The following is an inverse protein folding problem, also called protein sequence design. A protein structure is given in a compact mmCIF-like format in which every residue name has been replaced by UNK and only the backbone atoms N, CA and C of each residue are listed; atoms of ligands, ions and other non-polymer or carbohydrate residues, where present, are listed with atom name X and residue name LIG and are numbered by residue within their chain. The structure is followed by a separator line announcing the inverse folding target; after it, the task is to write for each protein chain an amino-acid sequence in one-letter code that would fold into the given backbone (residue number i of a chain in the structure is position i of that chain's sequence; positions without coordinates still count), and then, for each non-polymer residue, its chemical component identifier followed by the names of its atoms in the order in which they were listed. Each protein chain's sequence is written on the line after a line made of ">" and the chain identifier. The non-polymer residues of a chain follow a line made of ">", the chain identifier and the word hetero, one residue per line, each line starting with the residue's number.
data_IF_557175601130
#
_entry.id   IF_557175601130
#
_cell.length_a   1.000
_cell.length_b   1.000
_cell.length_c   1.000
_cell.angle_alpha   90.00
_cell.angle_beta   90.00
_cell.angle_gamma   90.00
#
_symmetry.space_group_name_H-M   'P 1'
#
loop_
_entity.id
_entity.type
_entity.pdbx_description
1 polymer ?
#
# COMPACT_ATOMS: atom_id res chain seq x y z
N UNK A 1 10.31 -30.42 34.33
CA UNK A 1 10.10 -30.33 32.90
C UNK A 1 11.15 -29.40 32.84
N UNK A 2 11.93 -29.45 31.22
CA UNK A 2 13.09 -28.77 30.72
C UNK A 2 12.35 -28.32 29.80
N UNK A 3 12.10 -26.79 29.67
CA UNK A 3 11.62 -26.07 28.79
C UNK A 3 13.38 -25.85 27.21
N UNK A 4 12.96 -26.21 26.32
CA UNK A 4 14.07 -25.38 25.09
C UNK A 4 13.69 -24.54 24.69
N UNK A 5 15.27 -23.82 24.80
CA UNK A 5 15.40 -22.76 24.09
C UNK A 5 15.38 -22.77 22.28
N UNK A 6 14.33 -22.18 22.07
CA UNK A 6 14.72 -22.57 20.20
C UNK A 6 15.22 -21.11 20.09
N UNK A 7 16.96 -21.44 19.97
CA UNK A 7 17.89 -20.50 19.54
C UNK A 7 17.70 -20.28 17.75
N UNK A 8 17.48 -18.55 17.27
CA UNK A 8 17.00 -18.94 15.76
C UNK A 8 18.96 -18.34 15.31
N UNK A 9 19.32 -19.34 14.69
CA UNK A 9 20.51 -18.80 14.17
C UNK A 9 20.32 -18.53 12.87
N UNK A 10 20.59 -16.75 12.74
CA UNK A 10 21.12 -15.58 11.82
C UNK A 10 21.98 -16.36 11.11
N UNK A 11 21.77 -16.78 9.60
CA UNK A 11 22.83 -16.99 8.47
C UNK A 11 23.07 -16.11 8.24
N UNK A 12 24.98 -15.55 8.62
CA UNK A 12 25.33 -14.40 7.60
C UNK A 12 24.76 -14.92 6.09
N UNK A 13 24.47 -13.37 5.48
CA UNK A 13 24.62 -13.14 4.34
C UNK A 13 25.24 -13.73 3.19
N UNK A 14 25.43 -14.66 2.66
CA UNK A 14 26.65 -14.87 1.64
C UNK A 14 27.24 -13.61 1.11
N UNK A 15 28.53 -14.42 0.46
CA UNK A 15 29.11 -12.83 -0.22
C UNK A 15 28.88 -12.37 -1.41
N UNK A 16 27.65 -13.42 -1.72
CA UNK A 16 26.68 -13.14 -3.20
C UNK A 16 26.00 -11.78 -2.80
N UNK A 17 25.58 -11.76 -1.64
CA UNK A 17 24.66 -10.48 -1.05
C UNK A 17 25.19 -9.40 -0.86
N UNK A 18 26.57 -9.68 -0.20
CA UNK A 18 26.97 -8.41 0.11
C UNK A 18 28.18 -7.81 -1.21
N UNK A 19 28.53 -8.42 -2.22
CA UNK A 19 28.77 -7.70 -3.19
C UNK A 19 27.56 -7.01 -4.67
N UNK A 20 26.48 -7.44 -3.87
CA UNK A 20 25.11 -7.14 -4.52
C UNK A 20 24.81 -5.95 -4.26
N UNK A 21 24.54 -5.57 -2.88
CA UNK A 21 24.38 -4.41 -1.69
C UNK A 21 25.80 -3.56 -2.03
N UNK A 22 26.72 -4.00 -2.00
CA UNK A 22 28.06 -2.92 -3.08
C UNK A 22 28.27 -2.28 -4.17
N UNK A 23 27.35 -3.26 -5.33
CA UNK A 23 27.37 -2.67 -6.50
C UNK A 23 25.93 -1.77 -6.53
N UNK A 24 24.95 -2.08 -5.71
CA UNK A 24 23.52 -1.15 -5.64
C UNK A 24 24.16 0.60 -4.91
N UNK A 25 24.88 0.24 -3.86
CA UNK A 25 25.32 1.72 -3.45
C UNK A 25 26.22 2.46 -4.55
N UNK A 26 27.55 1.71 -5.07
CA UNK A 26 28.03 2.17 -6.40
C UNK A 26 27.02 2.59 -7.20
N UNK A 27 26.25 1.86 -7.54
CA UNK A 27 25.19 2.33 -8.35
C UNK A 27 24.54 3.81 -8.32
N UNK A 28 24.11 3.79 -6.71
CA UNK A 28 23.50 5.36 -6.85
C UNK A 28 24.59 6.50 -6.54
N UNK A 29 26.16 6.03 -6.06
CA UNK A 29 27.30 7.25 -5.77
C UNK A 29 27.45 7.54 -7.38
N UNK A 30 27.37 6.96 -8.24
CA UNK A 30 27.88 7.32 -9.78
C UNK A 30 26.86 7.98 -10.44
N UNK A 31 25.52 8.09 -9.86
CA UNK A 31 24.47 8.80 -10.49
C UNK A 31 24.47 10.43 -9.65
N UNK A 32 24.98 10.39 -8.08
CA UNK A 32 25.24 10.93 -7.61
C UNK A 32 25.98 12.75 -8.20
N UNK A 33 27.02 12.00 -8.27
CA UNK A 33 28.27 12.98 -9.40
C UNK A 33 28.54 12.99 -10.25
N UNK A 34 27.82 12.99 -11.34
CA UNK A 34 27.40 13.78 -12.57
C UNK A 34 28.62 13.76 -12.97
N UNK A 35 28.91 12.91 -13.37
CA UNK A 35 30.00 12.62 -14.24
C UNK A 35 29.42 11.15 -15.25
N UNK A 36 28.03 10.88 -15.59
CA UNK A 36 27.69 9.95 -16.57
C UNK A 36 27.08 11.01 -17.97
N UNK A 37 27.88 10.63 -19.02
CA UNK A 37 27.24 11.90 -20.19
C UNK A 37 25.75 11.17 -20.32
N UNK A 38 24.56 12.48 -21.19
CA UNK A 38 23.40 12.05 -20.61
C UNK A 38 23.09 11.20 -22.07
N UNK A 39 23.22 10.83 -23.04
CA UNK A 39 23.34 10.18 -24.23
C UNK A 39 23.57 9.02 -24.07
N UNK A 40 23.23 8.20 -23.82
CA UNK A 40 23.30 6.64 -23.62
C UNK A 40 22.13 5.87 -23.26
N UNK A 41 21.08 6.07 -22.88
CA UNK A 41 20.24 5.69 -22.41
C UNK A 41 19.19 4.55 -23.30
N UNK A 42 19.50 4.70 -24.22
CA UNK A 42 19.57 3.30 -25.11
C UNK A 42 19.46 1.54 -25.26
N UNK A 43 20.91 1.68 -25.52
CA UNK A 43 22.34 0.29 -25.20
C UNK A 43 22.57 0.31 -24.44
N UNK A 44 22.18 -0.87 -23.64
CA UNK A 44 22.62 -1.31 -22.72
C UNK A 44 24.57 -1.61 -23.02
N UNK A 45 24.98 -1.99 -24.19
CA UNK A 45 26.25 -2.23 -24.76
C UNK A 45 27.12 -1.41 -24.52
N UNK A 46 26.97 0.07 -24.71
CA UNK A 46 27.66 1.22 -24.66
C UNK A 46 28.50 1.02 -22.94
N UNK A 47 27.66 0.77 -22.21
CA UNK A 47 27.90 0.76 -20.37
C UNK A 47 28.35 -0.08 -20.07
N UNK A 48 28.15 -1.75 -20.70
CA UNK A 48 29.28 -2.37 -20.81
C UNK A 48 30.99 -2.35 -21.36
N UNK A 49 30.62 -1.61 -22.54
CA UNK A 49 32.10 -1.00 -22.75
C UNK A 49 33.10 0.02 -21.97
N UNK A 50 32.16 0.59 -21.53
CA UNK A 50 32.97 1.71 -20.76
C UNK A 50 33.30 1.23 -19.40
N UNK A 51 32.92 0.13 -18.93
CA UNK A 51 33.47 -0.49 -17.68
C UNK A 51 33.96 -1.40 -17.76
N UNK A 52 34.01 -2.28 -19.17
CA UNK A 52 35.57 -2.84 -19.47
C UNK A 52 36.80 -1.98 -19.28
N UNK A 53 36.59 -0.76 -20.30
CA UNK A 53 37.75 -0.35 -19.71
C UNK A 53 38.57 0.46 -19.04
N UNK A 54 37.38 0.91 -17.97
CA UNK A 54 37.57 1.46 -16.77
C UNK A 54 38.23 0.60 -15.84
N UNK A 55 37.94 -0.67 -15.41
CA UNK A 55 38.08 -1.81 -14.56
C UNK A 55 38.44 -2.89 -14.90
N UNK A 56 39.22 -2.75 -16.45
CA UNK A 56 40.04 -3.91 -16.98
C UNK A 56 39.72 -5.35 -16.37
N UNK A 57 38.58 -5.92 -16.23
CA UNK A 57 37.89 -6.52 -15.99
C UNK A 57 37.22 -7.87 -16.78
N UNK A 58 38.03 -8.71 -17.42
CA UNK A 58 37.39 -9.68 -18.82
C UNK A 58 36.82 -10.33 -17.60
N UNK A 59 35.48 -10.62 -17.08
CA UNK A 59 34.49 -11.19 -16.59
C UNK A 59 33.03 -11.99 -17.33
N UNK A 60 33.81 -13.25 -17.80
CA UNK A 60 33.11 -14.38 -18.43
C UNK A 60 31.18 -14.50 -18.00
N UNK A 61 30.59 -14.51 -18.99
CA UNK A 61 29.39 -14.63 -19.42
C UNK A 61 28.51 -15.07 -18.39
N UNK A 62 27.68 -14.51 -17.55
CA UNK A 62 26.74 -14.56 -16.48
C UNK A 62 25.94 -13.55 -16.48
N UNK A 63 25.30 -12.79 -18.01
CA UNK A 63 24.19 -12.00 -17.48
C UNK A 63 23.44 -12.67 -17.22
N UNK A 64 22.80 -12.66 -15.87
CA UNK A 64 21.62 -12.73 -15.11
C UNK A 64 21.01 -11.65 -15.54
N UNK A 65 20.56 -11.78 -16.71
CA UNK A 65 18.90 -11.17 -17.17
C UNK A 65 18.40 -11.02 -15.72
N UNK A 66 17.96 -10.11 -15.29
CA UNK A 66 17.12 -10.04 -14.21
C UNK A 66 16.06 -9.50 -14.62
N UNK A 67 15.29 -10.88 -15.40
CA UNK A 67 13.71 -10.65 -15.79
C UNK A 67 13.13 -9.98 -14.67
N UNK A 68 12.49 -9.36 -14.58
CA UNK A 68 11.51 -8.44 -13.87
C UNK A 68 10.03 -9.37 -13.98
N UNK A 69 10.05 -10.25 -13.34
CA UNK A 69 8.69 -11.09 -13.74
C UNK A 69 7.48 -9.71 -13.89
N UNK A 70 7.21 -9.61 -14.61
CA UNK A 70 5.86 -8.48 -14.96
C UNK A 70 4.80 -9.71 -14.14
N UNK A 71 4.21 -9.05 -12.85
CA UNK A 71 2.79 -9.58 -12.18
C UNK A 71 1.89 -9.18 -13.39
N UNK A 72 1.49 -10.33 -14.29
CA UNK A 72 0.61 -9.95 -14.82
C UNK A 72 -1.03 -10.04 -13.99
N UNK A 73 -1.72 -9.14 -14.18
CA UNK A 73 -2.52 -8.34 -13.46
C UNK A 73 -3.96 -9.41 -13.77
N UNK A 74 -4.34 -10.33 -13.02
CA UNK A 74 -5.76 -11.21 -13.68
C UNK A 74 -6.97 -10.41 -13.44
N UNK A 75 -7.22 -10.45 -14.45
CA UNK A 75 -8.59 -10.11 -15.35
C UNK A 75 -10.08 -10.65 -14.53
N UNK A 76 -10.25 -10.68 -13.56
CA UNK A 76 -11.94 -11.13 -12.53
C UNK A 76 -13.39 -11.01 -13.66
N UNK A 77 -13.42 -12.30 -13.92
CA UNK A 77 -15.29 -12.24 -14.87
C UNK A 77 -16.02 -11.55 -13.93
N UNK A 78 -17.33 -10.87 -13.87
CA UNK A 78 -18.45 -10.88 -13.34
C UNK A 78 -18.87 -11.74 -12.51
N UNK A 79 -18.79 -12.89 -12.57
CA UNK A 79 -19.37 -14.69 -11.06
C UNK A 79 -17.51 -14.59 -10.79
N UNK A 80 -16.90 -14.04 -11.09
CA UNK A 80 -15.71 -14.26 -10.17
C UNK A 80 -15.50 -13.38 -8.97
N UNK A 81 -16.22 -11.87 -9.40
CA UNK A 81 -16.37 -10.70 -8.24
C UNK A 81 -17.37 -11.28 -7.21
N UNK A 82 -18.78 -11.52 -8.62
CA UNK A 82 -19.60 -11.99 -7.56
C UNK A 82 -19.10 -12.74 -6.21
N UNK A 83 -18.85 -13.78 -6.47
CA UNK A 83 -18.44 -15.27 -5.84
C UNK A 83 -17.31 -14.52 -4.65
N UNK A 84 -16.33 -13.79 -4.88
CA UNK A 84 -15.86 -13.08 -3.73
C UNK A 84 -16.23 -11.95 -3.04
N UNK A 85 -17.26 -11.59 -3.28
CA UNK A 85 -18.02 -9.94 -2.70
C UNK A 85 -19.07 -11.52 -1.60
N UNK A 86 -19.58 -12.42 -2.28
CA UNK A 86 -20.15 -13.58 -1.46
C UNK A 86 -18.99 -13.67 -0.20
N UNK A 87 -18.01 -14.23 -0.51
CA UNK A 87 -17.13 -14.86 0.47
C UNK A 87 -16.59 -13.77 1.44
N UNK A 88 -16.53 -12.52 0.97
CA UNK A 88 -15.97 -11.30 1.89
C UNK A 88 -17.18 -11.20 2.56
N UNK A 89 -18.41 -11.08 2.15
CA UNK A 89 -19.79 -10.18 2.84
C UNK A 89 -20.37 -11.57 3.71
N UNK A 90 -19.82 -13.28 3.33
CA UNK A 90 -20.53 -13.98 4.37
C UNK A 90 -19.48 -14.32 5.38
N UNK A 91 -18.12 -14.43 5.89
CA UNK A 91 -17.27 -14.78 6.62
C UNK A 91 -16.48 -13.83 7.61
N UNK A 92 -15.47 -13.16 6.35
CA UNK A 92 -14.39 -12.40 7.24
C UNK A 92 -14.80 -11.19 7.66
N UNK A 93 -16.29 -10.84 7.16
CA UNK A 93 -16.60 -9.58 7.13
C UNK A 93 -17.35 -9.36 8.97
N UNK A 94 -18.09 -10.36 9.12
CA UNK A 94 -18.70 -10.44 10.39
C UNK A 94 -17.55 -10.54 11.53
N UNK A 95 -16.47 -11.22 11.21
CA UNK A 95 -15.52 -11.34 12.33
C UNK A 95 -14.79 -9.64 12.77
N UNK A 96 -14.38 -9.47 11.41
CA UNK A 96 -13.81 -8.14 11.56
C UNK A 96 -14.78 -6.72 11.97
N UNK A 97 -15.95 -6.82 11.64
CA UNK A 97 -17.15 -5.76 12.13
C UNK A 97 -17.94 -5.82 12.51
N UNK A 98 -18.33 -6.74 13.00
CA UNK A 98 -19.35 -7.91 14.01
C UNK A 98 -20.27 -8.04 13.13
N UNK A 99 -21.83 -8.28 13.86
CA UNK A 99 -23.24 -8.47 13.14
C UNK A 99 -23.42 -7.21 12.45
N UNK A 100 -23.74 -7.72 11.17
CA UNK A 100 -24.45 -6.80 9.90
C UNK A 100 -25.27 -5.20 10.56
N UNK A 101 -26.43 -5.90 11.03
CA UNK A 101 -27.48 -5.89 11.92
C UNK A 101 -27.07 -4.53 12.95
N UNK A 102 -26.29 -4.85 13.87
CA UNK A 102 -25.47 -3.76 14.94
C UNK A 102 -24.75 -2.79 14.50
N UNK A 103 -23.73 -3.41 13.25
CA UNK A 103 -22.75 -2.00 13.11
C UNK A 103 -23.66 -1.26 11.80
N UNK A 104 -24.68 -1.77 11.40
CA UNK A 104 -25.18 -0.69 10.55
C UNK A 104 -26.31 0.20 11.24
N UNK A 105 -26.53 -0.49 12.33
CA UNK A 105 -27.68 0.71 13.15
C UNK A 105 -26.56 1.46 14.35
N UNK A 106 -24.98 0.93 14.62
CA UNK A 106 -24.32 2.07 15.08
C UNK A 106 -23.74 3.27 14.20
N UNK A 107 -23.83 2.68 12.88
CA UNK A 107 -23.54 3.87 11.86
C UNK A 107 -24.96 4.52 11.45
N UNK A 108 -25.95 4.25 11.92
CA UNK A 108 -27.31 4.82 11.15
C UNK A 108 -27.20 5.88 12.65
N UNK A 109 -27.10 5.56 13.93
CA UNK A 109 -27.04 6.66 15.03
C UNK A 109 -26.47 7.54 15.04
N UNK A 110 -25.17 7.21 14.66
CA UNK A 110 -23.63 8.29 14.41
C UNK A 110 -24.26 9.03 12.88
N UNK A 111 -24.63 8.88 12.17
CA UNK A 111 -25.12 9.58 10.70
C UNK A 111 -26.09 10.47 11.32
N UNK A 112 -27.19 10.02 12.10
CA UNK A 112 -28.24 10.69 12.37
C UNK A 112 -28.10 11.98 13.60
N UNK A 113 -27.15 11.83 14.35
CA UNK A 113 -26.50 12.88 15.27
C UNK A 113 -25.50 13.80 14.53
N UNK A 114 -24.74 13.55 13.48
CA UNK A 114 -24.11 14.36 12.51
C UNK A 114 -25.48 15.56 11.48
N UNK A 115 -26.35 14.44 11.03
CA UNK A 115 -27.22 15.64 10.38
C UNK A 115 -28.28 16.04 11.56
N UNK A 116 -28.18 16.24 12.36
CA UNK A 116 -28.84 16.72 13.50
C UNK A 116 -28.20 17.72 14.14
N UNK A 117 -26.80 18.05 14.08
CA UNK A 117 -25.59 18.92 14.50
C UNK A 117 -25.24 19.67 13.25
N UNK A 118 -25.94 19.53 11.84
CA UNK A 118 -25.50 20.48 10.77
C UNK A 118 -25.81 21.89 10.97
N UNK A 119 -24.91 22.79 10.65
CA UNK A 119 -25.20 24.07 10.41
C UNK A 119 -26.44 24.39 9.62
N UNK A 120 -27.03 24.00 8.02
CA UNK A 120 -28.33 24.00 8.45
C UNK A 120 -28.88 22.38 8.06
N UNK A 121 -30.04 21.69 8.98
CA UNK A 121 -30.14 20.56 8.82
C UNK A 121 -31.43 20.43 7.86
N UNK A 122 -31.66 21.37 7.24
CA UNK A 122 -32.58 21.35 5.92
C UNK A 122 -32.09 21.24 5.15
N UNK A 123 -30.98 21.70 4.52
CA UNK A 123 -30.02 21.41 3.36
C UNK A 123 -29.83 19.93 2.98
N UNK A 124 -29.79 19.86 1.54
CA UNK A 124 -29.03 18.60 0.99
C UNK A 124 -27.99 18.69 1.18
N UNK A 125 -27.58 16.79 1.43
CA UNK A 125 -26.00 16.64 1.11
C UNK A 125 -25.54 17.21 0.29
N UNK A 126 -23.82 17.54 0.83
CA UNK A 126 -23.20 18.04 -0.15
C UNK A 126 -21.94 16.91 -0.15
N UNK A 127 -21.10 17.38 -1.27
CA UNK A 127 -19.74 16.59 -1.43
C UNK A 127 -18.85 16.43 0.40
N UNK A 128 -18.89 17.53 0.69
CA UNK A 128 -18.01 17.89 1.97
C UNK A 128 -18.65 16.76 3.18
N UNK A 129 -19.76 16.90 3.00
CA UNK A 129 -21.26 16.50 4.13
C UNK A 129 -20.85 14.47 4.13
N UNK A 130 -20.74 14.13 2.37
CA UNK A 130 -20.29 12.69 2.26
C UNK A 130 -18.89 12.20 2.84
N UNK A 131 -18.13 12.93 2.51
CA UNK A 131 -16.72 13.10 3.50
C UNK A 131 -16.50 12.76 4.90
N UNK A 132 -17.27 13.52 5.74
CA UNK A 132 -17.68 13.39 7.11
C UNK A 132 -18.13 12.04 7.56
N UNK A 133 -19.11 11.81 6.82
CA UNK A 133 -20.04 10.68 6.90
C UNK A 133 -19.10 9.23 6.63
N UNK A 134 -18.03 9.10 5.95
CA UNK A 134 -17.21 8.37 5.69
C UNK A 134 -16.34 8.09 6.70
N UNK A 135 -15.88 9.23 7.41
CA UNK A 135 -15.26 9.24 9.00
C UNK A 135 -15.65 8.14 9.62
N UNK A 136 -16.97 9.35 10.04
CA UNK A 136 -18.30 8.46 10.84
C UNK A 136 -18.87 6.86 10.83
N UNK A 137 -18.40 6.66 9.51
CA UNK A 137 -19.05 5.09 9.05
C UNK A 137 -17.72 4.47 9.94
N UNK A 138 -16.12 4.81 9.35
CA UNK A 138 -15.05 4.01 9.79
C UNK A 138 -15.23 4.12 11.28
N UNK A 139 -15.66 5.35 12.48
CA UNK A 139 -15.57 5.01 13.57
C UNK A 139 -16.55 5.07 14.30
N UNK A 140 -17.65 4.05 13.58
CA UNK A 140 -18.92 3.66 14.29
C UNK A 140 -18.19 1.97 13.96
N UNK A 141 -17.62 1.76 13.05
CA UNK A 141 -16.74 0.33 13.09
C UNK A 141 -15.63 -0.02 13.90
N UNK A 142 -14.95 0.70 14.68
CA UNK A 142 -14.76 0.72 15.81
C UNK A 142 -15.01 -0.15 16.87
N UNK A 143 -16.60 0.10 17.10
CA UNK A 143 -17.16 -0.03 18.27
C UNK A 143 -17.44 -1.61 18.16
N UNK A 144 -16.75 -2.37 17.05
CA UNK A 144 -17.88 -3.21 16.60
C UNK A 144 -16.88 -4.37 16.11
N UNK A 145 -16.68 -6.04 16.40
CA UNK A 145 -15.19 -6.56 16.01
C UNK A 145 -14.39 -6.47 16.16
N UNK A 146 -13.18 -7.25 15.77
CA UNK A 146 -11.64 -7.14 16.68
C UNK A 146 -10.96 -5.36 16.37
N UNK A 147 -10.13 -4.98 17.19
CA UNK A 147 -9.46 -3.89 16.56
C UNK A 147 -8.68 -4.03 15.19
N UNK A 148 -8.78 -2.87 14.38
CA UNK A 148 -8.27 -2.94 13.07
C UNK A 148 -7.76 -1.64 12.88
N UNK A 149 -6.59 -1.32 12.42
CA UNK A 149 -5.66 -0.24 12.45
C UNK A 149 -5.97 0.49 10.86
N UNK A 150 -6.54 -0.39 9.82
CA UNK A 150 -7.27 0.36 8.93
C UNK A 150 -8.40 1.39 9.36
N UNK A 151 -9.22 1.17 10.30
CA UNK A 151 -10.04 2.02 10.33
C UNK A 151 -9.57 3.58 10.65
N UNK A 152 -8.68 3.37 11.57
CA UNK A 152 -8.06 4.94 11.74
C UNK A 152 -7.15 5.30 10.76
N UNK A 153 -6.16 4.38 9.77
CA UNK A 153 -6.19 5.46 8.26
C UNK A 153 -7.29 5.32 7.23
N UNK A 154 -7.96 4.70 7.02
CA UNK A 154 -9.38 5.01 6.34
C UNK A 154 -10.04 6.94 7.44
N UNK A 155 -9.90 6.74 8.41
CA UNK A 155 -10.33 8.22 8.84
C UNK A 155 -9.30 9.27 8.49
N UNK A 156 -8.17 8.79 8.78
CA UNK A 156 -7.31 10.20 8.57
C UNK A 156 -7.55 10.62 6.59
N UNK A 157 -8.05 9.61 5.95
CA UNK A 157 -7.43 9.65 4.14
C UNK A 157 -9.25 10.76 3.80
N UNK A 158 -9.99 10.42 4.66
CA UNK A 158 -11.29 10.60 4.58
C UNK A 158 -11.45 12.22 4.76
N UNK A 159 -10.96 12.33 5.93
CA UNK A 159 -11.33 13.30 6.85
C UNK A 159 -10.40 14.55 5.81
N UNK A 160 -9.24 14.16 5.18
CA UNK A 160 -8.18 15.05 4.32
C UNK A 160 -8.75 15.03 3.05
N UNK A 161 -9.61 14.69 2.77
CA UNK A 161 -10.59 14.13 0.86
C UNK A 161 -11.63 15.60 1.47
N UNK A 162 -11.87 15.24 2.61
CA UNK A 162 -13.04 16.06 3.18
C UNK A 162 -12.80 17.39 3.06
N UNK A 163 -11.36 18.05 3.69
CA UNK A 163 -10.61 19.19 3.72
C UNK A 163 -10.60 19.98 2.91
N UNK A 164 -9.91 18.81 1.83
CA UNK A 164 -9.89 19.30 0.07
C UNK A 164 -10.77 20.23 -0.43
N UNK A 165 -11.98 19.15 0.02
CA UNK A 165 -13.59 19.38 -1.15
C UNK A 165 -13.57 21.07 -0.17
N UNK A 166 -13.43 20.86 1.06
CA UNK A 166 -14.75 22.06 1.74
C UNK A 166 -13.67 23.71 1.28
N UNK A 167 -12.24 23.09 0.89
CA UNK A 167 -11.89 24.09 0.41
C UNK A 167 -12.12 24.44 -1.01
N UNK A 168 -12.55 23.41 -1.76
CA UNK A 168 -12.50 23.71 -3.39
C UNK A 168 -14.00 24.48 -3.51
N UNK A 169 -14.44 24.75 -2.17
CA UNK A 169 -16.01 24.85 -2.38
C UNK A 169 -15.94 26.66 -1.96
N UNK A 170 -15.15 26.63 -1.13
CA UNK A 170 -14.74 28.60 -0.86
C UNK A 170 -14.35 29.09 -2.36
#
# INVERSE_FOLDING_TARGET
>A
MKFGECRITVRKPSLVVQTAKAFCKMRIAAIRNQTYPENSHSDTSSVLAWLERVVGLQAFGAFAVCTTTKKEVQRMRATDIAAKAADLVGGDREQQHGKKVDNFGRIATVWNAWLAVRRDPSAPLDAHDVGILMVLMKAARTQSGSHNMDDYVDMAGYAACSGEVAQAAV
#
